data_IF_004896796762
#
_entry.id   IF_004896796762
#
_cell.length_a   1.000
_cell.length_b   1.000
_cell.length_c   1.000
_cell.angle_alpha   90.00
_cell.angle_beta   90.00
_cell.angle_gamma   90.00
#
_symmetry.space_group_name_H-M   'P 1'
#
loop_
_entity.id
_entity.type
_entity.pdbx_description
1 polymer ?
#
# COMPACT_ATOMS: atom_id res chain seq x y z
N UNK A 1 47.29 39.03 -36.37
CA UNK A 1 48.02 38.15 -35.38
C UNK A 1 46.61 37.68 -34.64
N UNK A 2 46.36 36.07 -35.04
CA UNK A 2 45.24 36.21 -33.97
C UNK A 2 45.63 35.11 -32.96
N UNK A 3 45.48 35.63 -31.66
CA UNK A 3 45.23 34.75 -30.48
C UNK A 3 44.64 33.69 -30.53
N UNK A 4 45.33 32.38 -30.20
CA UNK A 4 44.73 31.44 -30.20
C UNK A 4 44.74 30.77 -28.39
N UNK A 5 43.76 30.97 -27.72
CA UNK A 5 43.30 30.63 -26.53
C UNK A 5 42.83 29.16 -26.59
N UNK A 6 44.00 28.72 -26.31
CA UNK A 6 43.98 27.04 -26.09
C UNK A 6 43.33 26.56 -24.41
N UNK A 7 41.86 26.23 -24.63
CA UNK A 7 41.72 25.87 -23.50
C UNK A 7 42.24 24.23 -23.27
N UNK A 8 43.05 23.82 -22.33
CA UNK A 8 43.39 22.88 -21.80
C UNK A 8 41.85 21.69 -21.61
N UNK A 9 42.36 20.51 -21.99
CA UNK A 9 41.19 19.98 -21.39
C UNK A 9 41.50 19.23 -19.91
N UNK A 10 40.25 20.08 -19.28
CA UNK A 10 39.53 19.63 -18.02
C UNK A 10 40.31 18.21 -17.91
N UNK A 11 41.52 17.74 -17.05
CA UNK A 11 41.60 16.45 -16.41
C UNK A 11 41.10 15.65 -15.54
N UNK A 12 39.61 15.53 -15.82
CA UNK A 12 39.03 14.94 -14.48
C UNK A 12 40.13 13.69 -13.60
N UNK A 13 40.99 14.24 -12.81
CA UNK A 13 41.41 13.32 -12.08
C UNK A 13 40.27 12.55 -10.89
N UNK A 14 40.59 11.14 -11.10
CA UNK A 14 39.61 10.16 -10.35
C UNK A 14 40.08 10.39 -8.98
N UNK A 15 38.70 10.80 -8.23
CA UNK A 15 38.77 10.52 -6.82
C UNK A 15 39.76 9.74 -5.93
N UNK A 16 40.40 10.36 -4.97
CA UNK A 16 41.63 9.02 -4.58
C UNK A 16 40.70 8.23 -3.63
N UNK A 17 41.40 6.98 -3.18
CA UNK A 17 40.94 5.96 -2.42
C UNK A 17 40.68 6.96 -0.90
N UNK A 18 41.26 7.78 -0.68
CA UNK A 18 41.12 8.75 0.86
C UNK A 18 39.58 9.92 0.63
N UNK A 19 39.67 10.33 -0.72
CA UNK A 19 38.09 11.15 -0.78
C UNK A 19 37.16 9.90 -0.90
N UNK A 20 37.20 8.98 -1.72
CA UNK A 20 35.98 7.96 -1.67
C UNK A 20 35.65 7.25 -0.55
N UNK A 21 36.71 7.44 0.67
CA UNK A 21 36.60 6.90 1.79
C UNK A 21 35.73 8.18 2.73
N UNK A 22 36.06 9.37 2.68
CA UNK A 22 35.55 10.38 3.35
C UNK A 22 34.19 10.62 2.64
N UNK A 23 34.29 10.62 1.43
CA UNK A 23 32.58 10.70 0.68
C UNK A 23 31.35 9.63 1.45
N UNK A 24 32.63 8.07 1.24
CA UNK A 24 31.52 6.99 2.15
C UNK A 24 30.85 7.39 3.44
N UNK A 25 31.83 8.10 4.14
CA UNK A 25 31.78 8.35 5.37
C UNK A 25 30.43 9.10 5.91
N UNK A 26 30.52 10.44 5.07
CA UNK A 26 29.51 11.82 4.98
C UNK A 26 28.49 11.25 4.53
N UNK A 27 28.07 10.61 3.68
CA UNK A 27 27.19 9.97 3.25
C UNK A 27 26.08 9.11 4.50
N UNK A 28 27.02 8.04 5.11
CA UNK A 28 26.66 7.31 6.37
C UNK A 28 26.16 8.52 7.59
N UNK A 29 26.98 9.23 7.81
CA UNK A 29 26.78 10.33 9.19
C UNK A 29 25.87 10.77 8.69
N UNK A 30 25.21 11.37 7.36
CA UNK A 30 24.26 12.03 6.94
C UNK A 30 22.70 11.55 6.94
N UNK A 31 23.08 9.67 6.80
CA UNK A 31 21.70 8.60 6.91
C UNK A 31 21.37 8.83 8.35
N UNK A 32 22.62 8.40 9.17
CA UNK A 32 22.37 8.69 10.93
C UNK A 32 21.70 9.99 11.27
N UNK A 33 22.07 10.90 10.87
CA UNK A 33 21.58 11.72 11.23
C UNK A 33 20.14 12.31 10.68
N UNK A 34 19.65 11.72 9.70
CA UNK A 34 18.54 12.04 9.13
C UNK A 34 17.35 10.92 9.89
N UNK A 35 18.20 9.70 10.32
CA UNK A 35 17.16 8.60 11.15
C UNK A 35 17.03 9.31 12.70
N UNK A 36 18.11 9.77 13.24
CA UNK A 36 18.01 10.47 14.15
C UNK A 36 16.94 11.69 14.38
N UNK A 37 16.75 12.62 13.61
CA UNK A 37 15.71 13.23 13.17
C UNK A 37 14.32 13.20 13.20
N UNK A 38 14.34 11.83 12.13
CA UNK A 38 13.18 11.38 12.13
C UNK A 38 12.40 10.43 13.64
N UNK A 39 13.24 9.89 14.02
CA UNK A 39 13.06 9.81 15.72
C UNK A 39 12.76 10.45 16.83
N UNK A 40 13.64 11.60 16.59
CA UNK A 40 13.25 12.44 17.64
C UNK A 40 11.83 13.54 17.08
N UNK A 41 11.41 13.30 15.79
CA UNK A 41 10.36 13.85 15.38
C UNK A 41 8.90 13.01 15.78
N UNK A 42 9.33 11.63 15.41
CA UNK A 42 8.53 10.83 16.23
C UNK A 42 7.79 10.80 17.97
N UNK A 43 9.33 10.95 18.37
CA UNK A 43 9.36 11.53 19.94
C UNK A 43 8.88 12.42 20.66
N UNK A 44 8.02 13.41 19.47
CA UNK A 44 7.66 15.08 19.62
C UNK A 44 8.45 15.91 19.98
N UNK A 45 9.56 15.80 19.94
CA UNK A 45 10.88 16.78 19.12
C UNK A 45 10.95 17.54 18.37
N UNK A 46 9.92 17.98 17.75
CA UNK A 46 9.30 18.66 16.57
C UNK A 46 10.03 20.11 16.60
N UNK A 47 9.82 20.82 17.74
CA UNK A 47 10.45 22.16 18.06
C UNK A 47 12.02 22.50 18.29
N UNK A 48 12.48 20.96 18.63
CA UNK A 48 13.94 20.98 18.44
C UNK A 48 14.67 21.06 17.04
N UNK A 49 13.50 20.12 16.26
CA UNK A 49 14.29 19.83 15.34
C UNK A 49 13.74 20.78 14.29
N UNK A 50 12.78 21.58 14.18
CA UNK A 50 12.41 23.02 13.22
C UNK A 50 14.04 23.85 13.70
N UNK A 51 14.10 23.84 15.06
CA UNK A 51 15.15 25.13 15.73
C UNK A 51 16.82 24.46 15.06
N UNK A 52 16.76 23.40 14.87
CA UNK A 52 18.63 23.07 15.03
C UNK A 52 18.68 22.26 13.16
N UNK A 53 17.72 21.27 12.93
CA UNK A 53 17.49 20.74 11.60
C UNK A 53 16.91 21.38 10.83
N UNK A 54 16.26 22.59 10.31
CA UNK A 54 15.26 23.02 9.76
C UNK A 54 15.21 21.81 8.55
N UNK A 55 15.86 22.24 7.45
CA UNK A 55 16.54 21.51 6.28
C UNK A 55 15.80 19.85 5.99
N UNK A 56 16.85 19.27 7.10
CA UNK A 56 16.00 17.93 7.31
C UNK A 56 14.53 17.63 7.58
N UNK A 57 14.24 18.74 8.41
CA UNK A 57 12.77 18.43 9.03
C UNK A 57 12.01 18.52 7.55
N UNK A 58 12.14 19.77 6.78
CA UNK A 58 11.39 19.91 5.69
C UNK A 58 11.53 18.65 4.74
N UNK A 59 12.89 17.83 4.20
CA UNK A 59 13.00 16.63 3.86
C UNK A 59 12.13 15.83 3.78
N UNK A 60 12.10 15.56 5.10
CA UNK A 60 11.04 14.24 5.55
C UNK A 60 9.58 14.50 5.81
N UNK A 61 9.43 15.80 5.90
CA UNK A 61 8.07 16.11 5.81
C UNK A 61 7.76 15.88 3.91
N UNK A 62 8.45 16.40 3.50
CA UNK A 62 8.67 16.09 1.75
C UNK A 62 8.00 14.88 1.64
N UNK A 63 9.30 14.02 1.86
CA UNK A 63 9.50 12.47 1.90
C UNK A 63 7.94 12.02 2.27
N UNK A 64 7.62 12.64 3.12
CA UNK A 64 5.66 11.94 3.92
C UNK A 64 5.11 11.93 2.88
N UNK A 65 4.84 13.36 2.45
CA UNK A 65 3.76 13.75 1.55
C UNK A 65 4.13 13.32 0.24
N UNK A 66 5.08 13.01 -1.03
CA UNK A 66 5.28 12.61 -1.52
C UNK A 66 4.81 10.68 -1.28
N UNK A 67 5.09 10.32 -0.33
CA UNK A 67 5.15 8.80 -0.22
C UNK A 67 3.04 9.05 0.23
N UNK A 68 2.45 9.76 0.74
CA UNK A 68 0.97 9.86 0.61
C UNK A 68 0.68 10.12 -0.58
N UNK A 69 0.71 11.18 -1.23
CA UNK A 69 0.25 10.77 -2.38
C UNK A 69 0.42 10.19 -4.01
N UNK A 70 1.33 9.28 -3.66
CA UNK A 70 1.76 7.75 -4.14
C UNK A 70 1.01 7.24 -3.76
N UNK A 71 1.01 7.05 -2.69
CA UNK A 71 -0.34 6.02 -2.06
C UNK A 71 -1.72 6.26 -2.67
N UNK A 72 -1.83 7.59 -2.45
CA UNK A 72 -3.20 7.67 -2.89
C UNK A 72 -3.96 7.25 -4.32
N UNK A 73 -2.51 7.52 -5.09
CA UNK A 73 -2.63 7.40 -6.48
C UNK A 73 -2.91 5.92 -6.95
N UNK A 74 -2.01 4.99 -6.07
CA UNK A 74 -2.10 3.37 -5.94
C UNK A 74 -3.62 3.38 -5.54
N UNK A 75 -4.05 3.60 -4.22
CA UNK A 75 -5.09 3.35 -4.10
C UNK A 75 -6.66 3.71 -5.38
N UNK A 76 -6.61 4.74 -5.50
CA UNK A 76 -7.65 5.34 -7.08
C UNK A 76 -7.29 4.40 -7.78
N UNK A 77 -5.91 3.70 -8.32
CA UNK A 77 -5.66 2.32 -9.02
C UNK A 77 -6.80 1.28 -9.06
N UNK A 78 -6.47 0.99 -7.60
CA UNK A 78 -7.48 -0.50 -7.26
C UNK A 78 -8.50 -0.13 -7.34
N UNK A 79 -9.24 1.42 -6.71
CA UNK A 79 -10.52 1.32 -7.06
C UNK A 79 -11.02 1.68 -8.14
N UNK A 80 -10.41 1.93 -9.27
CA UNK A 80 -10.94 1.80 -10.87
C UNK A 80 -10.32 0.49 -11.33
N UNK A 81 -9.80 -0.33 -11.14
CA UNK A 81 -9.81 -1.98 -10.91
C UNK A 81 -11.44 -3.12 -10.18
N UNK A 82 -11.80 -2.01 -9.50
CA UNK A 82 -12.62 -2.65 -8.70
C UNK A 82 -14.00 -2.49 -9.44
N UNK A 83 -14.46 -1.26 -9.79
CA UNK A 83 -15.44 -1.08 -10.73
C UNK A 83 -15.18 -1.82 -12.30
N UNK A 84 -14.33 -2.98 -12.33
CA UNK A 84 -14.13 -4.01 -13.52
C UNK A 84 -14.19 -5.35 -12.87
N UNK A 85 -15.27 -5.92 -12.30
CA UNK A 85 -15.68 -7.23 -12.13
C UNK A 85 -16.17 -7.89 -12.48
N UNK A 86 -15.67 -8.97 -13.46
CA UNK A 86 -16.71 -9.60 -14.78
C UNK A 86 -17.88 -10.12 -13.86
N UNK A 87 -18.88 -9.50 -14.82
CA UNK A 87 -20.53 -10.42 -14.55
C UNK A 87 -21.09 -9.59 -13.61
N UNK A 88 -20.53 -7.94 -13.34
CA UNK A 88 -20.79 -6.90 -11.83
C UNK A 88 -20.54 -5.89 -12.34
N UNK A 89 -22.01 -5.01 -12.18
CA UNK A 89 -22.03 -3.72 -12.49
C UNK A 89 -21.55 -2.94 -11.29
N UNK A 90 -20.26 -2.21 -10.95
CA UNK A 90 -19.98 -1.65 -9.61
C UNK A 90 -20.41 -0.31 -9.92
N UNK A 91 -20.62 0.60 -8.35
CA UNK A 91 -20.87 1.62 -8.12
C UNK A 91 -20.10 1.80 -6.65
N UNK A 92 -19.58 2.98 -6.35
CA UNK A 92 -19.25 3.60 -5.36
C UNK A 92 -19.77 3.94 -4.43
N UNK A 93 -19.94 3.86 -3.39
CA UNK A 93 -21.10 4.69 -2.52
C UNK A 93 -20.78 6.33 -2.02
N UNK A 94 -21.61 6.89 -1.60
CA UNK A 94 -21.63 8.59 -1.00
C UNK A 94 -20.17 8.63 -0.21
N UNK A 95 -20.06 7.49 0.46
CA UNK A 95 -18.90 8.04 1.92
C UNK A 95 -17.76 7.39 0.86
N UNK A 96 -17.31 7.27 0.01
CA UNK A 96 -16.23 6.56 -0.60
C UNK A 96 -15.51 5.23 -0.03
N UNK A 97 -16.10 5.18 0.93
CA UNK A 97 -15.49 3.68 1.95
C UNK A 97 -16.54 2.15 1.27
N UNK A 98 -17.51 2.39 0.68
CA UNK A 98 -18.02 1.22 -0.10
C UNK A 98 -18.12 1.05 -1.35
N UNK A 99 -18.15 -0.29 -2.14
CA UNK A 99 -18.44 -0.23 -3.78
C UNK A 99 -19.56 -0.96 -3.43
N UNK A 100 -20.21 -1.04 -4.15
CA UNK A 100 -21.55 -1.95 -4.26
C UNK A 100 -21.63 -2.97 -5.82
N UNK A 101 -22.10 -3.70 -5.93
CA UNK A 101 -21.63 -4.66 -7.02
C UNK A 101 -23.25 -4.61 -7.17
N UNK A 102 -24.06 -4.77 -8.53
CA UNK A 102 -25.18 -5.20 -8.86
C UNK A 102 -25.12 -6.81 -10.30
N UNK A 103 -26.48 -6.95 -10.29
CA UNK A 103 -26.46 -7.43 -11.52
C UNK A 103 -27.15 -6.11 -12.25
N UNK A 104 -27.86 -7.00 -13.34
CA UNK A 104 -28.98 -5.99 -14.40
C UNK A 104 -30.29 -5.65 -13.68
N UNK A 105 -30.12 -6.82 -12.43
CA UNK A 105 -31.70 -6.39 -11.65
C UNK A 105 -31.66 -6.01 -10.24
N UNK A 106 -30.61 -6.46 -9.68
CA UNK A 106 -30.42 -5.91 -7.97
C UNK A 106 -29.12 -5.93 -7.68
N UNK A 107 -28.84 -5.17 -6.28
CA UNK A 107 -27.54 -5.16 -5.75
C UNK A 107 -27.73 -6.71 -5.34
N UNK A 108 -26.45 -7.03 -5.41
CA UNK A 108 -25.52 -8.76 -5.06
C UNK A 108 -24.70 -8.34 -3.55
N UNK A 109 -23.78 -7.93 -3.74
CA UNK A 109 -22.94 -7.48 -2.84
C UNK A 109 -22.22 -6.25 -2.48
N UNK A 110 -21.59 -6.18 -1.52
CA UNK A 110 -20.62 -4.77 -1.62
C UNK A 110 -19.19 -5.66 -0.88
N UNK A 111 -18.32 -4.41 -0.96
CA UNK A 111 -16.82 -4.15 -0.15
C UNK A 111 -16.52 -3.24 0.61
N UNK A 112 -16.32 -2.82 1.77
CA UNK A 112 -15.93 -1.86 2.73
C UNK A 112 -14.68 -2.16 2.18
N UNK A 113 -13.85 -0.65 2.18
CA UNK A 113 -12.63 -0.17 2.19
C UNK A 113 -12.13 0.75 2.91
N UNK A 114 -11.03 1.21 3.34
CA UNK A 114 -10.26 2.86 3.47
C UNK A 114 -8.97 2.51 2.94
N UNK A 115 -8.48 4.04 2.81
CA UNK A 115 -6.82 3.97 2.95
C UNK A 115 -6.37 4.47 4.45
N UNK A 116 -5.72 3.46 4.87
CA UNK A 116 -5.00 3.93 6.43
C UNK A 116 -3.85 4.15 6.52
N UNK A 117 -2.91 4.78 6.77
CA UNK A 117 -1.67 4.57 7.35
C UNK A 117 -0.69 4.11 5.98
N UNK A 118 -1.09 4.38 5.28
CA UNK A 118 -0.54 4.18 3.61
C UNK A 118 -0.61 2.71 3.02
N UNK A 119 -2.12 2.00 3.46
CA UNK A 119 -2.23 0.75 3.75
C UNK A 119 -3.62 0.50 3.02
N UNK A 120 -4.25 0.07 2.17
CA UNK A 120 -5.54 -0.72 1.78
C UNK A 120 -5.82 -1.73 2.88
N UNK A 121 -6.93 -0.87 4.09
CA UNK A 121 -7.78 -1.41 4.19
C UNK A 121 -9.14 -2.15 4.07
N UNK A 122 -8.80 -3.53 4.23
CA UNK A 122 -10.34 -4.11 3.42
C UNK A 122 -11.06 -4.74 4.88
N UNK A 123 -12.05 -4.26 5.00
CA UNK A 123 -13.15 -4.45 6.62
C UNK A 123 -13.87 -5.41 6.56
N UNK A 124 -14.31 -5.73 4.90
CA UNK A 124 -15.02 -6.84 5.01
C UNK A 124 -15.80 -6.92 3.29
N UNK A 125 -16.34 -8.08 3.07
CA UNK A 125 -17.19 -8.17 2.07
C UNK A 125 -18.27 -8.62 1.45
N UNK A 126 -19.92 -8.46 1.76
CA UNK A 126 -20.58 -8.32 1.74
C UNK A 126 -21.21 -9.17 0.42
N UNK A 127 -22.36 -10.47 0.63
CA UNK A 127 -22.79 -11.00 -0.76
C UNK A 127 -24.33 -11.41 0.12
N UNK A 128 -25.30 -10.78 -0.74
CA UNK A 128 -26.79 -11.06 -0.69
C UNK A 128 -26.76 -12.81 -0.67
N UNK A 129 -27.97 -13.25 0.52
CA UNK A 129 -27.50 -14.68 0.94
C UNK A 129 -28.56 -15.60 -0.21
N UNK A 130 -29.13 -14.81 -1.15
CA UNK A 130 -29.23 -15.46 -2.40
C UNK A 130 -28.31 -15.83 -3.44
N UNK A 131 -27.35 -15.17 -3.17
CA UNK A 131 -26.13 -15.01 -3.82
C UNK A 131 -24.73 -15.24 -3.89
N UNK A 132 -24.95 -16.26 -2.44
CA UNK A 132 -23.71 -17.08 -1.89
C UNK A 132 -23.87 -18.35 -2.84
N UNK A 133 -22.32 -18.57 -2.49
CA UNK A 133 -21.78 -19.77 -2.88
C UNK A 133 -21.76 -19.85 -4.41
N UNK A 134 -21.74 -18.83 -5.23
CA UNK A 134 -22.01 -18.42 -6.83
C UNK A 134 -20.94 -17.80 -6.62
N UNK A 135 -19.77 -17.71 -5.64
CA UNK A 135 -18.00 -17.30 -6.38
C UNK A 135 -17.75 -15.72 -6.37
N UNK A 136 -19.22 -14.66 -6.14
CA UNK A 136 -19.38 -13.52 -6.07
C UNK A 136 -18.06 -12.77 -5.55
N UNK A 137 -17.86 -13.34 -4.08
CA UNK A 137 -16.74 -12.86 -3.00
C UNK A 137 -15.72 -12.93 -3.75
N UNK A 138 -15.22 -14.63 -4.57
CA UNK A 138 -13.89 -14.36 -4.68
C UNK A 138 -13.72 -13.81 -5.75
N UNK A 139 -14.32 -13.43 -6.80
CA UNK A 139 -14.19 -12.85 -8.55
C UNK A 139 -13.84 -10.96 -7.49
N UNK A 140 -14.52 -10.93 -6.29
CA UNK A 140 -14.50 -9.30 -6.04
C UNK A 140 -13.01 -9.25 -5.59
N UNK A 141 -12.64 -10.47 -4.33
CA UNK A 141 -11.50 -10.48 -4.10
C UNK A 141 -10.18 -10.64 -4.88
N UNK A 142 -10.75 -11.77 -5.82
CA UNK A 142 -9.52 -11.97 -7.00
C UNK A 142 -9.23 -10.51 -7.44
N UNK A 143 -10.18 -9.39 -7.91
CA UNK A 143 -9.85 -8.44 -8.58
C UNK A 143 -9.37 -6.76 -7.76
N UNK A 144 -9.94 -7.41 -6.45
CA UNK A 144 -9.14 -5.98 -5.52
C UNK A 144 -7.62 -6.88 -5.19
N UNK A 145 -6.93 -8.18 -5.28
CA UNK A 145 -5.81 -8.52 -4.74
C UNK A 145 -5.02 -8.22 -5.89
N UNK A 146 -5.22 -8.74 -7.45
CA UNK A 146 -4.69 -8.76 -8.48
C UNK A 146 -3.90 -6.69 -8.73
N UNK A 147 -5.48 -6.31 -8.42
CA UNK A 147 -4.82 -4.43 -8.76
C UNK A 147 -4.13 -3.97 -7.08
N UNK A 148 -4.12 -4.72 -6.65
CA UNK A 148 -3.34 -4.26 -5.19
C UNK A 148 -1.90 -4.66 -5.42
N UNK A 149 -1.39 -5.86 -6.10
CA UNK A 149 -0.47 -6.41 -6.28
C UNK A 149 0.41 -5.46 -7.50
N UNK A 150 -0.56 -5.23 -8.81
CA UNK A 150 0.06 -3.98 -9.93
C UNK A 150 0.06 -2.83 -9.09
N UNK A 151 -0.43 -2.58 -8.21
CA UNK A 151 -0.06 -1.42 -7.37
C UNK A 151 1.45 -1.42 -5.89
N UNK A 152 1.76 -2.40 -5.96
CA UNK A 152 2.82 -2.88 -4.56
C UNK A 152 1.73 -2.38 -3.62
N UNK A 153 0.95 -2.26 -3.52
CA UNK A 153 0.25 -2.19 -2.17
C UNK A 153 -0.57 -3.88 -0.91
N UNK A 154 0.54 -3.58 -0.03
CA UNK A 154 0.05 -4.07 1.00
C UNK A 154 -1.51 -3.97 1.69
N UNK A 155 -2.44 -5.29 1.71
CA UNK A 155 -3.93 -5.28 2.25
C UNK A 155 -3.60 -5.77 3.45
N UNK A 156 -4.06 -4.83 4.57
CA UNK A 156 -4.56 -5.16 5.89
C UNK A 156 -6.10 -5.19 6.13
N UNK A 157 -6.24 -6.38 6.51
CA UNK A 157 -7.81 -7.03 6.66
C UNK A 157 -8.30 -7.34 8.28
N UNK A 158 -8.88 -6.59 9.18
CA UNK A 158 -9.61 -6.74 10.27
C UNK A 158 -11.18 -6.96 9.96
N UNK A 159 -11.65 -8.50 9.86
CA UNK A 159 -12.43 -9.23 9.85
C UNK A 159 -13.25 -9.90 11.20
N UNK A 160 -14.66 -9.25 10.80
CA UNK A 160 -15.17 -9.82 11.78
C UNK A 160 -17.03 -10.29 11.59
N UNK A 161 -17.05 -11.44 11.79
CA UNK A 161 -18.46 -12.60 10.88
C UNK A 161 -19.55 -11.12 11.26
N UNK A 162 -20.27 -11.06 9.91
CA UNK A 162 -20.87 -10.13 9.87
C UNK A 162 -22.46 -10.48 8.83
N UNK A 163 -23.38 -10.18 9.25
CA UNK A 163 -24.58 -10.67 8.05
C UNK A 163 -25.24 -12.50 8.44
N UNK A 164 -27.03 -12.04 8.12
CA UNK A 164 -27.29 -13.43 8.65
C UNK A 164 -28.12 -14.01 7.71
N UNK A 165 -27.75 -15.00 7.07
CA UNK A 165 -26.82 -15.93 8.26
C UNK A 165 -25.12 -15.60 7.82
N UNK A 166 -23.96 -15.95 7.86
CA UNK A 166 -22.63 -15.21 7.39
C UNK A 166 -21.93 -16.42 8.09
N UNK A 167 -20.66 -16.22 7.33
CA UNK A 167 -19.47 -17.18 7.93
C UNK A 167 -18.80 -17.55 9.35
N UNK A 168 -18.67 -18.44 10.10
CA UNK A 168 -18.50 -18.40 11.40
C UNK A 168 -16.78 -17.89 11.14
N UNK A 169 -16.42 -17.35 12.19
CA UNK A 169 -14.77 -16.81 12.40
C UNK A 169 -13.84 -17.80 11.79
N UNK A 170 -13.89 -19.00 11.95
CA UNK A 170 -12.70 -19.92 11.38
C UNK A 170 -13.04 -20.14 9.89
N UNK A 171 -14.28 -20.24 9.44
CA UNK A 171 -14.62 -20.50 8.17
C UNK A 171 -13.97 -18.69 7.21
N UNK A 172 -14.23 -17.76 7.53
CA UNK A 172 -13.96 -16.57 7.29
C UNK A 172 -12.00 -16.53 7.55
N UNK A 173 -11.74 -16.75 8.42
CA UNK A 173 -9.94 -16.99 8.38
C UNK A 173 -9.38 -18.01 7.29
N UNK A 174 -10.19 -19.41 7.19
CA UNK A 174 -9.80 -20.20 6.31
C UNK A 174 -10.09 -19.10 4.92
N UNK A 175 -11.15 -18.73 4.20
CA UNK A 175 -11.39 -18.02 2.89
C UNK A 175 -10.33 -17.10 3.00
N UNK A 176 -9.98 -16.03 3.53
CA UNK A 176 -8.61 -15.16 3.62
C UNK A 176 -7.40 -15.61 3.02
N UNK A 177 -7.46 -17.26 4.14
CA UNK A 177 -5.95 -17.49 3.69
C UNK A 177 -5.61 -18.21 2.74
N UNK A 178 -6.79 -18.65 2.04
CA UNK A 178 -6.60 -19.07 0.78
C UNK A 178 -6.21 -18.13 -0.64
N UNK A 179 -6.39 -16.92 0.19
CA UNK A 179 -6.21 -15.87 -1.03
C UNK A 179 -4.70 -14.79 -0.18
N UNK A 180 -4.12 -15.96 0.27
CA UNK A 180 -2.47 -15.39 1.15
C UNK A 180 -2.36 -14.06 1.74
N UNK A 181 -3.58 -14.28 2.74
CA UNK A 181 -3.88 -13.59 3.68
C UNK A 181 -2.96 -14.18 5.30
N UNK A 182 -2.08 -13.68 6.08
CA UNK A 182 -1.59 -14.43 7.36
C UNK A 182 -1.85 -13.41 8.65
N UNK A 183 -1.67 -13.84 9.48
CA UNK A 183 -1.33 -13.17 10.96
C UNK A 183 0.00 -12.74 10.34
N UNK A 184 0.21 -11.10 10.64
CA UNK A 184 1.58 -10.44 10.41
C UNK A 184 1.72 -9.29 11.81
N UNK A 185 2.70 -9.20 12.31
CA UNK A 185 2.87 -8.05 13.28
C UNK A 185 2.36 -6.48 12.46
N UNK A 186 2.46 -6.40 11.09
CA UNK A 186 1.61 -5.04 10.49
C UNK A 186 -0.24 -5.08 11.05
N UNK A 187 -0.56 -6.05 11.08
CA UNK A 187 -2.08 -6.19 11.62
C UNK A 187 -1.81 -6.77 13.10
N UNK A 188 -1.99 -6.71 13.97
CA UNK A 188 -1.91 -7.26 15.17
C UNK A 188 -3.16 -7.96 15.62
N UNK A 189 -3.96 -7.36 15.36
CA UNK A 189 -6.08 -7.80 15.50
C UNK A 189 -6.28 -8.08 14.07
N UNK A 190 -5.92 -8.56 13.07
CA UNK A 190 -6.13 -8.98 11.84
C UNK A 190 -5.24 -9.63 10.97
N UNK A 191 -5.15 -9.75 9.63
CA UNK A 191 -4.61 -10.47 8.77
C UNK A 191 -3.90 -9.63 7.61
N UNK A 192 -3.18 -9.90 7.29
CA UNK A 192 -2.22 -8.83 6.07
C UNK A 192 -1.68 -10.05 4.97
N UNK A 193 -2.03 -9.93 3.95
CA UNK A 193 -1.01 -9.71 2.64
C UNK A 193 -0.05 -8.79 2.04
N UNK A 194 0.88 -9.66 1.71
CA UNK A 194 1.94 -8.75 0.87
C UNK A 194 1.68 -8.47 -0.90
N UNK A 195 1.97 -7.22 -1.37
CA UNK A 195 2.16 -7.77 -3.01
C UNK A 195 2.57 -8.50 -3.45
N UNK A 196 2.10 -9.72 -4.52
CA UNK A 196 2.45 -11.08 -4.84
C UNK A 196 2.31 -11.87 -3.89
N UNK A 197 1.90 -12.05 -2.89
CA UNK A 197 1.57 -13.16 -2.28
C UNK A 197 0.65 -14.33 -3.00
N UNK A 198 0.81 -15.79 -2.69
CA UNK A 198 -0.29 -16.83 -3.73
C UNK A 198 -1.06 -16.72 -3.55
N UNK A 199 -2.20 -16.63 -4.40
CA UNK A 199 -3.74 -16.72 -4.55
C UNK A 199 -3.95 -17.75 -4.69
N UNK A 200 -4.97 -18.54 -4.37
CA UNK A 200 -5.76 -19.44 -4.26
C UNK A 200 -4.91 -20.78 -3.77
N UNK A 201 -4.48 -20.73 -2.86
CA UNK A 201 -3.28 -21.73 -2.01
C UNK A 201 -4.12 -23.30 -1.93
N UNK A 202 -5.22 -23.37 -1.96
CA UNK A 202 -5.82 -24.53 -1.80
C UNK A 202 -7.34 -25.01 -2.45
N UNK A 203 -6.87 -24.61 -3.87
CA UNK A 203 -7.65 -24.90 -4.78
C UNK A 203 -8.08 -26.64 -5.16
N UNK A 204 -8.58 -27.44 -4.32
CA UNK A 204 -9.01 -29.05 -4.83
C UNK A 204 -8.96 -28.32 -6.30
N UNK A 205 -8.30 -29.40 -7.12
CA UNK A 205 -8.80 -29.59 -8.47
C UNK A 205 -10.10 -30.30 -8.86
N UNK A 206 -10.62 -30.17 -10.02
CA UNK A 206 -11.51 -30.12 -10.05
C UNK A 206 -11.67 -31.87 -10.23
#
# INVERSE_FOLDING_TARGET
>A
MPYTFKRGPSAFEPPSLHEIHLEQENRRLQADLRAFVAIAVQHGLRNYCENRHPDLLQELEDGIERSEERTEIKYARILAALTKVPGLHAVRGDTEERTYYMTAEENVAYVEHSLKNRRFILSGIWVAPAWRGQGIAHRILRRLLDAADDAEIGVALYHEPFGEPGLQKDELEAFYSRHGFHRHASAPDGLYRYPGSPLDMHLRPD
#
